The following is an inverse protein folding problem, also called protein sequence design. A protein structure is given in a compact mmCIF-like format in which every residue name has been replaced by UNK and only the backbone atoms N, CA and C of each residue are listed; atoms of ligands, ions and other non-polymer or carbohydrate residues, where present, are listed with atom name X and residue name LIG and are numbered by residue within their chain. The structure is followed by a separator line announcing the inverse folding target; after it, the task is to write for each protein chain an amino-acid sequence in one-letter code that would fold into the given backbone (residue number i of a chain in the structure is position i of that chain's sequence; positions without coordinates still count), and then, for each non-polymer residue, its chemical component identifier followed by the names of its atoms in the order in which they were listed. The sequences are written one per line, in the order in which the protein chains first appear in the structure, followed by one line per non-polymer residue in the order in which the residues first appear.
data_IF_361924848640
#
_entry.id   IF_361924848640
#
_cell.length_a   1.000
_cell.length_b   1.000
_cell.length_c   1.000
_cell.angle_alpha   90.00
_cell.angle_beta   90.00
_cell.angle_gamma   90.00
#
_symmetry.space_group_name_H-M   'P 1'
#
loop_
_entity.id
_entity.type
_entity.pdbx_description
1 polymer ?
#
# COMPACT_ATOMS: atom_id res chain seq x y z
N UNK A 1 -9.68 81.19 24.12
CA UNK A 1 -8.42 80.48 24.92
C UNK A 1 -7.99 79.75 23.44
N UNK A 2 -6.19 79.90 23.28
CA UNK A 2 -5.25 79.57 22.62
C UNK A 2 -5.05 78.75 21.30
N UNK A 3 -4.61 79.02 19.97
CA UNK A 3 -3.46 78.54 19.12
C UNK A 3 -3.30 77.03 19.36
N UNK A 4 -2.85 76.64 17.92
CA UNK A 4 -2.36 77.01 17.14
C UNK A 4 -2.15 75.33 16.25
N UNK A 5 -2.40 75.44 14.50
CA UNK A 5 -1.34 75.87 13.80
C UNK A 5 -0.23 74.96 13.94
N UNK A 6 -0.16 73.64 12.81
CA UNK A 6 0.47 72.98 11.51
C UNK A 6 2.07 72.44 11.97
N UNK A 7 2.62 71.64 11.23
CA UNK A 7 3.01 70.30 11.22
C UNK A 7 4.55 70.07 11.48
N UNK A 8 4.85 68.87 11.91
CA UNK A 8 6.44 68.21 11.92
C UNK A 8 5.91 66.95 11.08
N UNK A 9 6.64 67.01 10.06
CA UNK A 9 7.66 65.19 9.41
C UNK A 9 8.31 65.12 10.32
N UNK A 10 8.18 63.46 10.71
CA UNK A 10 9.42 62.62 10.89
C UNK A 10 10.13 61.35 10.17
N UNK A 11 11.11 61.19 9.38
CA UNK A 11 12.14 60.66 8.45
C UNK A 11 11.71 59.23 8.79
N UNK A 12 11.95 58.35 7.27
CA UNK A 12 11.91 57.26 7.10
C UNK A 12 13.25 57.11 7.58
N UNK A 13 13.05 55.75 8.28
CA UNK A 13 14.45 55.13 9.42
C UNK A 13 14.54 52.95 8.44
N UNK A 14 14.36 53.16 7.25
CA UNK A 14 14.48 51.61 6.54
C UNK A 14 15.95 51.35 6.87
N UNK A 15 15.89 50.45 8.16
CA UNK A 15 17.18 49.32 8.48
C UNK A 15 16.67 48.08 7.67
N UNK A 16 17.57 48.27 6.32
CA UNK A 16 17.81 46.72 5.81
C UNK A 16 18.97 46.02 5.98
N UNK A 17 18.43 45.32 6.80
CA UNK A 17 19.01 44.50 7.40
C UNK A 17 19.58 43.48 6.44
N UNK A 18 20.38 43.35 5.34
CA UNK A 18 20.99 42.32 4.51
C UNK A 18 20.99 41.01 5.62
N UNK A 19 20.59 39.94 5.54
CA UNK A 19 20.91 38.84 5.98
C UNK A 19 21.26 38.65 4.89
N UNK A 20 22.48 38.12 4.72
CA UNK A 20 23.15 37.48 3.29
C UNK A 20 23.63 35.86 3.80
N UNK A 21 22.43 35.19 4.03
CA UNK A 21 22.35 33.60 4.16
C UNK A 21 23.58 33.04 2.94
N UNK A 22 24.70 33.37 3.57
CA UNK A 22 25.35 31.82 2.56
C UNK A 22 24.92 30.53 2.92
N UNK A 23 23.97 30.20 2.00
CA UNK A 23 23.83 29.05 1.75
C UNK A 23 25.00 28.27 0.56
N UNK A 24 25.89 27.87 1.75
CA UNK A 24 27.22 27.24 0.75
C UNK A 24 26.99 25.72 0.92
N UNK A 25 26.35 24.97 -0.05
CA UNK A 25 27.28 23.61 0.34
C UNK A 25 25.32 22.91 0.22
N UNK A 26 24.74 22.31 -0.45
CA UNK A 26 23.73 20.94 -0.79
C UNK A 26 24.05 20.72 -2.43
N UNK A 27 25.16 20.72 -3.13
CA UNK A 27 25.21 20.33 -4.25
C UNK A 27 25.14 18.30 -4.40
N UNK A 28 24.08 17.59 -3.16
CA UNK A 28 23.70 16.55 -3.48
C UNK A 28 23.43 16.09 -4.89
N UNK A 29 23.63 15.76 -5.82
CA UNK A 29 22.69 14.84 -7.10
C UNK A 29 21.53 14.23 -6.48
N UNK A 30 20.46 15.46 -6.71
CA UNK A 30 19.09 14.63 -6.47
C UNK A 30 19.33 13.49 -7.47
N UNK A 31 18.73 11.95 -6.98
CA UNK A 31 18.64 10.68 -7.26
C UNK A 31 17.66 10.92 -8.41
N UNK A 32 17.23 11.76 -9.06
CA UNK A 32 16.22 12.07 -10.74
C UNK A 32 15.53 10.34 -10.89
N UNK A 33 14.37 9.98 -11.01
CA UNK A 33 13.88 8.58 -11.20
C UNK A 33 13.77 9.00 -12.69
N UNK A 34 13.99 7.53 -12.94
CA UNK A 34 13.46 6.75 -14.24
C UNK A 34 12.07 7.14 -14.56
N UNK A 35 11.82 6.76 -16.31
CA UNK A 35 9.85 7.03 -16.30
C UNK A 35 9.70 5.60 -15.56
N UNK A 36 8.68 5.63 -14.53
CA UNK A 36 8.17 4.73 -13.87
C UNK A 36 8.96 3.97 -12.53
N UNK A 37 9.50 4.94 -12.41
CA UNK A 37 10.47 4.68 -11.48
C UNK A 37 9.70 5.98 -10.18
N UNK A 38 10.09 5.85 -8.91
CA UNK A 38 9.64 6.23 -7.67
C UNK A 38 10.96 6.49 -6.85
N UNK A 39 11.11 7.86 -5.97
CA UNK A 39 11.87 7.50 -4.77
C UNK A 39 11.45 7.41 -3.17
N UNK A 40 12.30 6.51 -2.49
CA UNK A 40 11.90 6.44 -0.91
C UNK A 40 13.02 6.75 -0.15
N UNK A 41 12.87 7.12 1.00
CA UNK A 41 13.94 7.85 1.74
C UNK A 41 13.80 6.40 2.85
N UNK A 42 14.79 5.38 2.23
CA UNK A 42 15.21 3.82 3.35
C UNK A 42 16.25 4.49 3.96
N UNK A 43 16.10 4.09 5.50
CA UNK A 43 17.18 3.94 6.50
C UNK A 43 17.81 5.59 6.30
N UNK A 44 17.03 6.90 6.26
CA UNK A 44 17.60 8.11 6.05
C UNK A 44 18.47 8.17 4.73
N UNK A 45 18.23 7.36 3.66
CA UNK A 45 19.18 7.99 2.22
C UNK A 45 17.76 7.41 1.25
N UNK A 46 18.07 8.15 0.07
CA UNK A 46 17.00 8.37 -1.46
C UNK A 46 17.16 7.18 -1.44
N UNK A 47 16.69 6.32 -1.64
CA UNK A 47 16.40 4.90 -2.72
C UNK A 47 15.49 4.99 -3.75
N UNK A 48 16.09 4.77 -4.65
CA UNK A 48 14.83 4.48 -6.45
C UNK A 48 14.76 3.12 -6.37
N UNK A 49 13.23 3.31 -6.56
CA UNK A 49 12.56 1.98 -6.59
C UNK A 49 11.63 2.00 -7.72
N UNK A 50 10.88 0.90 -7.94
CA UNK A 50 9.79 0.88 -9.17
C UNK A 50 8.24 -0.25 -8.33
N UNK A 51 7.30 -0.09 -8.20
CA UNK A 51 6.14 -0.31 -7.75
C UNK A 51 5.57 -1.48 -8.54
N UNK A 52 5.35 -2.49 -8.74
CA UNK A 52 4.81 -3.67 -9.21
C UNK A 52 3.24 -3.29 -8.60
N UNK A 53 2.73 -2.99 -7.81
CA UNK A 53 1.80 -3.26 -6.89
C UNK A 53 1.32 -2.40 -6.03
N UNK A 54 0.27 -2.39 -5.04
CA UNK A 54 -0.16 -1.57 -3.77
C UNK A 54 1.24 -1.96 -2.38
N UNK A 55 1.97 -3.28 -2.40
CA UNK A 55 2.14 -3.51 -1.45
C UNK A 55 3.74 -4.11 -1.55
N UNK A 56 4.26 -4.09 -3.14
CA UNK A 56 5.79 -4.59 -3.28
C UNK A 56 5.83 -3.77 -4.60
N UNK A 57 7.39 -3.62 -4.23
CA UNK A 57 8.45 -3.24 -5.65
C UNK A 57 9.97 -3.45 -5.23
N UNK A 58 10.52 -2.68 -6.41
CA UNK A 58 11.87 -3.84 -6.76
C UNK A 58 12.97 -2.53 -6.44
N UNK A 59 13.55 -2.71 -6.18
CA UNK A 59 15.02 -1.87 -5.67
C UNK A 59 15.61 -1.74 -6.86
N UNK A 60 15.99 -0.06 -7.75
CA UNK A 60 16.75 0.58 -8.47
C UNK A 60 18.21 0.98 -8.20
N UNK A 61 18.31 1.38 -6.90
CA UNK A 61 19.38 2.11 -6.41
C UNK A 61 19.82 1.45 -5.29
N UNK A 62 20.94 1.65 -4.60
CA UNK A 62 21.04 0.95 -3.40
C UNK A 62 21.36 -0.04 -2.93
N UNK A 63 22.10 -0.40 -1.85
CA UNK A 63 22.61 -1.70 -1.21
C UNK A 63 21.35 -2.52 -1.41
N UNK A 64 20.32 -2.44 -1.78
CA UNK A 64 19.30 -3.77 -1.78
C UNK A 64 19.04 -3.81 -3.53
N UNK A 65 19.89 -3.39 -4.45
CA UNK A 65 19.36 -3.02 -5.95
C UNK A 65 19.02 -4.46 -6.43
N UNK A 66 17.57 -4.61 -6.97
CA UNK A 66 17.35 -5.84 -8.10
C UNK A 66 16.35 -6.56 -7.01
N UNK A 67 16.62 -6.54 -5.86
CA UNK A 67 15.41 -6.98 -4.53
C UNK A 67 13.97 -6.82 -4.67
N UNK A 68 13.15 -8.05 -4.98
CA UNK A 68 12.09 -7.12 -4.41
C UNK A 68 11.66 -7.05 -2.92
N UNK A 69 10.58 -6.48 -2.41
CA UNK A 69 10.24 -6.03 -1.44
C UNK A 69 8.92 -6.21 -1.36
N UNK A 70 8.64 -6.36 0.18
CA UNK A 70 7.07 -6.50 0.56
C UNK A 70 7.02 -5.69 1.38
N UNK A 71 6.26 -4.79 1.50
CA UNK A 71 5.93 -4.06 2.45
C UNK A 71 4.94 -4.27 3.67
N UNK A 72 5.50 -4.29 5.19
CA UNK A 72 4.78 -4.90 6.41
C UNK A 72 4.12 -4.22 6.68
N UNK A 73 2.69 -4.91 7.38
CA UNK A 73 1.75 -4.56 7.72
C UNK A 73 0.18 -4.09 7.35
N UNK A 74 0.91 -4.35 6.02
CA UNK A 74 -0.21 -3.91 4.76
C UNK A 74 -0.66 -4.70 3.76
N UNK A 75 -1.31 -5.39 3.08
CA UNK A 75 -1.85 -5.67 1.50
C UNK A 75 -2.85 -5.07 1.08
N UNK A 76 -2.07 -4.86 -0.13
CA UNK A 76 -3.08 -4.68 -1.18
C UNK A 76 -4.17 -5.81 -1.86
N UNK A 77 -5.15 -5.59 -2.28
CA UNK A 77 -5.72 -6.64 -3.33
C UNK A 77 -4.75 -7.49 -4.60
N UNK A 78 -5.22 -8.67 -4.91
CA UNK A 78 -4.43 -8.98 -5.74
C UNK A 78 -4.26 -8.00 -7.31
N UNK A 79 -2.99 -8.15 -7.73
CA UNK A 79 -3.33 -6.94 -8.35
C UNK A 79 -2.68 -8.08 -10.49
N UNK A 80 -2.84 -9.54 -10.36
CA UNK A 80 -2.75 -10.46 -11.43
C UNK A 80 -4.25 -10.80 -12.43
N UNK A 81 -5.24 -10.38 -11.81
CA UNK A 81 -6.37 -10.36 -12.56
C UNK A 81 -7.72 -10.13 -11.45
N UNK A 82 -8.66 -10.36 -12.29
CA UNK A 82 -10.31 -9.84 -11.02
C UNK A 82 -10.66 -11.03 -10.47
N UNK A 83 -9.47 -11.23 -9.41
CA UNK A 83 -9.96 -12.77 -8.48
C UNK A 83 -10.44 -12.25 -7.22
N UNK A 84 -10.65 -11.34 -7.10
CA UNK A 84 -11.67 -10.70 -5.55
C UNK A 84 -13.19 -10.01 -5.58
N UNK A 85 -13.89 -10.80 -4.83
CA UNK A 85 -15.38 -10.27 -5.03
C UNK A 85 -15.75 -10.31 -3.78
N UNK A 86 -16.48 -9.56 -3.12
CA UNK A 86 -17.56 -9.12 -2.03
C UNK A 86 -19.43 -8.42 -2.27
N UNK A 87 -19.88 -8.40 -1.51
CA UNK A 87 -20.33 -7.21 -1.45
C UNK A 87 -21.63 -6.97 -2.76
N UNK A 88 -21.54 -5.78 -3.30
CA UNK A 88 -21.90 -5.26 -4.62
C UNK A 88 -20.96 -4.93 -5.29
N UNK A 89 -19.48 -5.09 -5.03
CA UNK A 89 -18.19 -5.20 -5.77
C UNK A 89 -18.59 -6.31 -7.21
N UNK A 90 -18.25 -5.85 -8.62
CA UNK A 90 -17.83 -6.88 -9.19
C UNK A 90 -15.82 -6.96 -9.22
N UNK A 91 -15.56 -8.12 -9.85
CA UNK A 91 -14.37 -8.63 -9.50
C UNK A 91 -13.76 -7.53 -10.27
N UNK A 92 -13.75 -7.22 -11.31
CA UNK A 92 -13.11 -6.19 -12.18
C UNK A 92 -13.10 -5.06 -11.55
N UNK A 93 -14.17 -4.33 -10.88
CA UNK A 93 -14.03 -3.02 -10.32
C UNK A 93 -13.11 -3.08 -9.17
N UNK A 94 -12.93 -4.24 -8.29
CA UNK A 94 -11.94 -4.70 -7.36
C UNK A 94 -10.60 -4.92 -7.65
N UNK A 95 -10.31 -5.43 -8.82
CA UNK A 95 -9.62 -5.21 -10.04
C UNK A 95 -8.70 -4.12 -10.16
N UNK A 96 -9.24 -2.80 -10.76
CA UNK A 96 -9.70 -1.82 -11.16
C UNK A 96 -9.01 -0.77 -9.78
N UNK A 97 -9.31 -0.92 -8.84
CA UNK A 97 -8.70 -0.42 -7.82
C UNK A 97 -7.31 -1.03 -7.18
N UNK A 98 -6.94 -2.29 -7.27
CA UNK A 98 -6.37 -3.32 -6.94
C UNK A 98 -4.60 -2.77 -7.85
N UNK A 99 -4.98 -1.94 -9.51
CA UNK A 99 -4.35 -1.97 -10.25
C UNK A 99 -3.95 -0.70 -10.29
N UNK A 100 -4.66 0.86 -9.48
CA UNK A 100 -4.64 1.56 -9.53
C UNK A 100 -3.54 2.08 -8.81
N UNK A 101 -3.59 1.11 -7.23
CA UNK A 101 -2.72 0.92 -6.04
C UNK A 101 -1.59 1.55 -6.25
N UNK A 102 -0.44 1.35 -7.10
CA UNK A 102 1.02 1.43 -7.63
C UNK A 102 0.99 2.66 -7.81
N UNK A 103 -0.26 3.92 -8.57
CA UNK A 103 0.01 4.93 -8.94
C UNK A 103 0.06 6.03 -7.47
N UNK A 104 -0.88 5.76 -6.38
CA UNK A 104 -0.74 6.22 -5.35
C UNK A 104 0.84 6.12 -4.89
N UNK A 105 1.18 4.82 -4.39
CA UNK A 105 2.15 4.56 -3.88
C UNK A 105 3.15 5.33 -4.57
N UNK A 106 3.41 5.23 -5.95
CA UNK A 106 4.49 5.69 -6.54
C UNK A 106 4.40 8.32 -6.38
N UNK A 107 3.58 8.25 -6.05
CA UNK A 107 3.30 9.37 -6.14
C UNK A 107 3.97 10.59 -5.67
N UNK A 108 4.77 9.92 -4.46
CA UNK A 108 5.61 11.20 -3.50
C UNK A 108 6.80 10.11 -2.75
N UNK A 109 7.40 10.73 -2.33
CA UNK A 109 8.66 10.22 -1.84
C UNK A 109 7.60 9.51 -0.22
N UNK A 110 8.26 8.21 0.10
CA UNK A 110 7.84 7.92 1.58
C UNK A 110 9.13 7.51 2.49
N UNK A 111 9.24 7.44 4.07
CA UNK A 111 9.88 6.99 4.76
C UNK A 111 9.73 5.99 5.02
N UNK A 112 10.79 5.19 4.68
CA UNK A 112 10.54 3.48 5.26
C UNK A 112 11.90 2.92 5.98
N UNK A 113 12.03 2.04 6.57
CA UNK A 113 13.11 1.40 7.34
C UNK A 113 12.95 0.19 7.09
N UNK A 114 14.32 -0.48 7.14
CA UNK A 114 14.19 -1.73 7.00
C UNK A 114 15.84 -2.54 7.87
N UNK A 115 15.79 -3.76 8.45
CA UNK A 115 17.23 -4.14 8.91
C UNK A 115 17.57 -5.27 8.09
N UNK A 116 17.05 -5.50 6.93
CA UNK A 116 17.14 -6.50 5.77
C UNK A 116 16.77 -7.86 5.28
N UNK A 117 15.84 -7.74 6.65
CA UNK A 117 14.95 -9.42 6.93
C UNK A 117 14.09 -8.98 5.41
N UNK A 118 14.07 -10.77 5.36
CA UNK A 118 13.39 -11.36 4.12
C UNK A 118 12.39 -12.37 4.38
N UNK A 119 11.32 -12.87 3.64
CA UNK A 119 10.42 -12.97 3.41
C UNK A 119 10.57 -14.72 3.07
N UNK A 120 9.66 -15.48 3.11
CA UNK A 120 10.11 -16.69 2.43
C UNK A 120 10.10 -17.05 0.62
N UNK A 121 9.70 -15.96 0.46
CA UNK A 121 9.57 -15.38 -1.34
C UNK A 121 10.72 -14.69 -1.47
N UNK A 122 12.19 -14.61 -0.40
CA UNK A 122 13.04 -13.88 -0.61
C UNK A 122 13.23 -12.31 -0.84
N UNK A 123 12.03 -11.94 -0.89
CA UNK A 123 11.78 -10.07 -0.72
C UNK A 123 12.16 -10.12 0.61
N UNK A 124 12.58 -8.76 0.52
CA UNK A 124 13.10 -7.56 1.25
C UNK A 124 11.86 -7.08 1.96
N UNK A 125 11.68 -7.07 4.00
CA UNK A 125 10.71 -6.53 4.29
C UNK A 125 11.17 -5.45 4.88
N UNK A 126 10.46 -4.17 4.09
CA UNK A 126 10.37 -3.23 4.48
C UNK A 126 9.31 -2.06 4.85
N UNK A 127 9.51 -1.82 5.90
CA UNK A 127 8.15 -0.91 6.80
C UNK A 127 7.85 0.63 6.61
N UNK A 128 7.34 0.93 5.62
CA UNK A 128 7.00 2.88 5.39
C UNK A 128 5.62 2.93 5.82
N UNK A 129 5.89 3.38 7.43
CA UNK A 129 4.34 3.69 7.98
C UNK A 129 3.53 4.90 6.72
N UNK A 130 4.28 5.90 6.48
CA UNK A 130 3.29 6.68 6.16
C UNK A 130 2.85 6.21 4.61
N UNK A 131 3.62 5.66 3.63
CA UNK A 131 3.12 4.82 2.89
C UNK A 131 1.41 4.24 3.06
N UNK A 132 1.76 2.59 3.98
CA UNK A 132 0.81 2.36 4.60
C UNK A 132 -0.36 3.03 5.27
N UNK A 133 -0.29 4.01 5.93
CA UNK A 133 -1.42 4.96 6.50
C UNK A 133 -2.09 5.45 5.39
N UNK A 134 -1.39 6.41 4.09
CA UNK A 134 -1.98 7.03 2.90
C UNK A 134 -3.29 5.83 2.43
N UNK A 135 -2.73 4.65 1.94
CA UNK A 135 -2.94 3.60 1.88
C UNK A 135 -4.19 2.72 1.98
N UNK A 136 -4.35 2.69 3.20
CA UNK A 136 -5.28 2.53 4.37
C UNK A 136 -6.33 3.89 4.26
N UNK A 137 -5.94 4.47 4.00
CA UNK A 137 -6.52 5.59 4.59
C UNK A 137 -7.97 6.33 3.20
N UNK A 138 -6.95 5.86 2.22
CA UNK A 138 -8.38 5.80 0.89
C UNK A 138 -9.19 4.81 0.61
N UNK A 139 -8.24 3.37 1.69
CA UNK A 139 -9.03 2.23 1.53
C UNK A 139 -8.79 1.02 -0.17
N UNK A 140 -7.57 1.42 -0.32
CA UNK A 140 -6.91 0.73 -1.51
C UNK A 140 -5.87 -0.86 -1.02
N UNK A 141 -6.32 -0.83 0.19
CA UNK A 141 -5.89 -2.12 0.82
C UNK A 141 -6.36 -2.45 2.34
N UNK A 142 -5.78 -3.51 3.25
CA UNK A 142 -6.22 -3.00 4.34
C UNK A 142 -4.84 -3.53 4.94
N UNK A 143 -5.09 -4.02 6.71
CA UNK A 143 -4.25 -4.16 7.90
C UNK A 143 -3.63 -5.43 7.24
N UNK A 144 -2.62 -6.05 7.12
CA UNK A 144 -2.11 -7.50 7.33
C UNK A 144 -1.00 -7.59 8.29
N UNK A 145 -1.24 -8.50 9.57
CA UNK A 145 -0.19 -8.47 10.63
C UNK A 145 -0.20 -9.98 10.66
N UNK A 146 0.90 -10.26 9.95
CA UNK A 146 1.29 -11.74 9.86
C UNK A 146 2.41 -12.43 11.02
N UNK A 147 2.03 -13.08 12.07
CA UNK A 147 2.59 -13.64 12.88
C UNK A 147 2.89 -12.69 14.08
N UNK A 148 1.87 -11.57 13.96
CA UNK A 148 2.14 -10.65 15.29
C UNK A 148 0.99 -9.84 14.96
N UNK A 149 0.77 -8.55 16.08
CA UNK A 149 -0.05 -8.07 16.37
C UNK A 149 -0.21 -6.58 15.51
N UNK A 150 -1.09 -5.54 14.74
CA UNK A 150 -1.22 -5.07 14.16
C UNK A 150 -0.73 -3.82 14.87
N UNK A 151 -0.46 -2.69 14.24
CA UNK A 151 -0.49 -1.58 14.36
C UNK A 151 -1.45 -0.55 14.94
N UNK A 152 -1.95 -0.58 16.64
CA UNK A 152 -3.24 0.28 16.38
C UNK A 152 -3.63 1.47 15.69
N UNK A 153 -2.67 2.47 15.39
CA UNK A 153 -2.53 3.55 14.22
C UNK A 153 -3.47 3.09 12.80
N UNK A 154 -2.51 1.77 12.66
CA UNK A 154 -3.47 1.65 11.16
C UNK A 154 -4.29 0.63 11.00
N UNK A 155 -5.43 0.14 12.06
CA UNK A 155 -6.21 -0.34 12.60
C UNK A 155 -7.33 0.78 12.52
N UNK A 156 -6.86 1.92 13.52
CA UNK A 156 -7.80 3.09 13.22
C UNK A 156 -8.14 3.64 12.11
N UNK A 157 -7.42 3.16 11.09
CA UNK A 157 -6.81 4.85 9.71
C UNK A 157 -8.03 3.60 8.75
N UNK A 158 -8.07 2.53 8.77
CA UNK A 158 -8.80 1.22 8.21
C UNK A 158 -9.54 1.28 8.65
N UNK A 159 -10.08 1.19 10.35
CA UNK A 159 -11.74 1.53 10.38
C UNK A 159 -12.12 2.91 9.77
N UNK A 160 -11.53 3.46 9.89
CA UNK A 160 -12.36 4.88 9.44
C UNK A 160 -12.45 4.48 7.97
N UNK A 161 -11.68 4.42 6.97
CA UNK A 161 -11.88 4.37 5.49
C UNK A 161 -13.39 3.48 5.40
N UNK A 162 -13.21 2.13 6.41
CA UNK A 162 -13.94 1.50 6.55
C UNK A 162 -15.80 1.74 6.85
N UNK A 163 -15.43 3.09 7.43
CA UNK A 163 -16.72 3.46 8.28
C UNK A 163 -17.41 4.67 6.80
N UNK A 164 -16.51 5.20 6.42
CA UNK A 164 -16.73 6.28 5.26
C UNK A 164 -16.66 5.55 3.75
N UNK A 165 -16.58 4.31 3.74
CA UNK A 165 -17.01 3.27 2.63
C UNK A 165 -16.51 3.75 1.86
N UNK A 166 -14.76 4.12 1.89
CA UNK A 166 -13.45 4.41 0.62
C UNK A 166 -12.93 3.44 0.14
N UNK A 167 -12.55 3.63 -0.95
CA UNK A 167 -12.06 2.26 -1.92
C UNK A 167 -12.90 0.70 -1.83
N UNK A 168 -11.76 -0.16 -1.75
CA UNK A 168 -12.65 -1.62 -1.10
C UNK A 168 -13.53 -1.61 -0.49
N UNK A 169 -13.85 -0.48 0.24
CA UNK A 169 -14.47 -0.97 1.10
C UNK A 169 -16.21 0.03 0.91
N UNK A 170 -16.44 0.20 -0.37
CA UNK A 170 -17.47 1.21 -0.64
C UNK A 170 -18.69 0.46 -0.94
N UNK A 171 -18.84 -0.84 -1.67
CA UNK A 171 -20.02 -1.27 -1.44
C UNK A 171 -19.79 -2.76 -0.85
N UNK A 172 -19.18 -2.69 0.52
CA UNK A 172 -18.93 -3.96 1.29
C UNK A 172 -18.11 -3.86 2.03
N UNK A 173 -18.26 -4.30 3.17
CA UNK A 173 -17.25 -4.49 4.85
C UNK A 173 -16.86 -6.05 5.07
N UNK A 174 -16.12 -6.66 4.36
CA UNK A 174 -16.27 -8.53 5.32
C UNK A 174 -15.63 -8.26 5.88
N UNK A 175 -16.28 -9.36 7.07
CA UNK A 175 -15.25 -9.72 8.64
C UNK A 175 -14.07 -9.90 8.07
N UNK A 176 -14.06 -10.94 7.18
CA UNK A 176 -12.47 -11.47 6.81
C UNK A 176 -12.25 -11.12 5.44
N UNK A 177 -11.42 -11.06 4.83
CA UNK A 177 -10.96 -11.02 3.17
C UNK A 177 -9.59 -12.35 3.26
N UNK A 178 -10.29 -13.18 2.38
CA UNK A 178 -9.67 -13.93 1.74
C UNK A 178 -8.56 -13.66 0.96
N UNK A 179 -6.90 -13.63 1.00
CA UNK A 179 -6.50 -12.89 0.40
C UNK A 179 -5.02 -13.86 -0.43
N UNK A 180 -5.22 -15.55 0.00
CA UNK A 180 -4.79 -16.63 -0.54
C UNK A 180 -5.32 -17.97 -0.73
N UNK A 181 -6.12 -18.59 -1.87
CA UNK A 181 -6.65 -19.90 -2.01
C UNK A 181 -4.94 -21.07 -2.40
N UNK A 182 -5.06 -22.20 -1.91
CA UNK A 182 -4.20 -22.88 -2.54
C UNK A 182 -4.95 -24.65 -2.38
N UNK A 183 -5.59 -24.97 -3.32
CA UNK A 183 -6.46 -26.13 -3.74
C UNK A 183 -5.45 -27.15 -2.84
N UNK A 184 -6.02 -28.69 -2.73
CA UNK A 184 -5.56 -30.02 -2.03
C UNK A 184 -4.47 -30.23 -3.01
N UNK A 185 -4.83 -29.80 -4.25
CA UNK A 185 -4.21 -31.19 -5.34
C UNK A 185 -2.79 -30.24 -5.68
N UNK A 186 -2.90 -29.47 -5.45
CA UNK A 186 -0.86 -28.59 -4.78
C UNK A 186 -0.36 -29.21 -3.75
N UNK A 187 -0.99 -29.91 -2.86
CA UNK A 187 -0.19 -31.00 -2.14
C UNK A 187 -0.74 -30.65 -0.55
N UNK A 188 -0.97 -29.18 -0.20
CA UNK A 188 -1.73 -29.32 1.29
C UNK A 188 -2.54 -27.84 0.81
N UNK A 189 -4.07 -28.22 0.92
CA UNK A 189 -5.26 -27.47 0.79
C UNK A 189 -5.34 -26.18 2.02
N UNK A 190 -4.99 -25.08 1.97
CA UNK A 190 -5.38 -23.92 2.64
C UNK A 190 -5.46 -22.68 1.74
N UNK A 191 -6.34 -21.94 2.98
CA UNK A 191 -6.87 -20.68 2.33
C UNK A 191 -6.14 -19.74 3.45
N UNK A 192 -5.84 -18.35 3.26
CA UNK A 192 -5.22 -17.32 4.12
C UNK A 192 -6.51 -16.70 4.16
N UNK A 193 -7.30 -16.18 5.49
CA UNK A 193 -7.62 -14.79 6.22
C UNK A 193 -7.45 -14.07 6.88
N UNK A 194 -7.72 -12.79 6.79
CA UNK A 194 -7.31 -11.69 7.24
C UNK A 194 -8.71 -11.18 7.64
N UNK A 195 -8.07 -10.80 9.16
CA UNK A 195 -9.54 -10.02 9.97
C UNK A 195 -9.54 -8.95 9.99
N UNK A 196 -10.37 -8.05 8.93
CA UNK A 196 -10.93 -6.38 9.12
C UNK A 196 -10.55 -5.74 9.82
N UNK A 197 -11.35 -6.04 11.26
CA UNK A 197 -11.18 -5.61 12.43
C UNK A 197 -9.34 -6.06 13.41
N UNK A 198 -9.14 -7.01 13.02
CA UNK A 198 -7.81 -6.78 13.74
C UNK A 198 -6.68 -7.01 12.87
N UNK A 199 -6.10 -7.28 11.97
CA UNK A 199 -5.31 -7.17 11.09
C UNK A 199 -4.87 -8.70 10.86
N UNK A 200 -5.01 -9.65 11.88
CA UNK A 200 -4.67 -10.95 12.37
C UNK A 200 -4.98 -11.95 11.12
N UNK A 201 -3.79 -12.67 10.39
CA UNK A 201 -3.88 -13.61 9.81
C UNK A 201 -4.33 -14.90 10.33
N UNK A 202 -4.62 -15.59 9.16
CA UNK A 202 -4.78 -16.93 9.75
C UNK A 202 -4.57 -17.59 8.70
N UNK A 203 -4.18 -19.38 8.79
CA UNK A 203 -4.57 -20.12 7.54
C UNK A 203 -5.62 -21.12 8.38
N UNK A 204 -6.86 -21.14 7.33
CA UNK A 204 -7.63 -22.07 7.45
C UNK A 204 -7.66 -23.92 6.40
N UNK A 205 -7.23 -24.92 6.95
CA UNK A 205 -6.89 -25.71 6.58
C UNK A 205 -7.80 -26.41 5.68
N UNK A 206 -7.87 -27.10 4.59
CA UNK A 206 -8.57 -28.31 4.20
C UNK A 206 -8.80 -28.95 3.02
N UNK A 207 -9.26 -29.99 2.90
CA UNK A 207 -9.12 -31.18 2.01
C UNK A 207 -9.50 -30.98 0.46
N UNK A 208 -10.49 -29.51 0.24
CA UNK A 208 -11.03 -29.28 -1.18
C UNK A 208 -10.04 -29.13 -2.50
N UNK A 209 -10.45 -30.34 -3.23
CA UNK A 209 -9.34 -29.83 -4.71
C UNK A 209 -10.58 -28.54 -5.57
N UNK A 210 -9.93 -27.30 -6.00
CA UNK A 210 -10.40 -26.78 -6.33
C UNK A 210 -10.08 -26.60 -8.23
N UNK A 211 -11.31 -26.31 -8.49
CA UNK A 211 -11.30 -26.26 -10.40
C UNK A 211 -10.75 -24.95 -10.75
N UNK A 212 -9.61 -24.95 -11.72
CA UNK A 212 -9.16 -23.81 -12.61
C UNK A 212 -10.52 -22.75 -12.64
N UNK A 213 -10.70 -21.37 -12.13
CA UNK A 213 -11.34 -20.02 -12.47
C UNK A 213 -12.77 -20.69 -11.37
N UNK A 214 -12.76 -21.69 -10.28
CA UNK A 214 -13.50 -21.36 -8.98
C UNK A 214 -13.51 -20.33 -8.10
N UNK A 215 -14.62 -20.03 -7.93
CA UNK A 215 -14.27 -19.07 -6.80
C UNK A 215 -14.64 -19.56 -5.39
N UNK A 216 -13.99 -19.30 -4.63
CA UNK A 216 -14.30 -19.54 -3.31
C UNK A 216 -14.48 -18.36 -2.23
N UNK A 217 -15.38 -18.94 -1.20
CA UNK A 217 -15.70 -17.58 -0.42
C UNK A 217 -15.71 -18.07 0.94
N UNK A 218 -15.25 -17.17 1.70
CA UNK A 218 -15.67 -17.22 3.11
C UNK A 218 -16.41 -16.01 3.49
N UNK A 219 -17.16 -16.79 4.43
CA UNK A 219 -18.75 -16.33 4.97
C UNK A 219 -19.92 -16.21 4.04
N UNK A 220 -20.79 -15.64 4.06
CA UNK A 220 -21.93 -15.44 3.51
C UNK A 220 -22.14 -14.78 2.40
N UNK A 221 -22.53 -15.42 1.11
CA UNK A 221 -22.57 -14.63 -0.21
C UNK A 221 -22.55 -13.37 -0.56
N UNK A 222 -23.53 -12.90 0.49
CA UNK A 222 -23.78 -11.33 0.44
C UNK A 222 -23.01 -10.65 1.21
N UNK A 223 -21.83 -11.23 2.03
CA UNK A 223 -21.32 -10.12 2.89
C UNK A 223 -19.92 -10.68 3.35
N UNK A 224 -19.62 -11.68 2.77
CA UNK A 224 -18.40 -12.64 3.08
C UNK A 224 -17.20 -12.18 1.55
N UNK A 225 -15.80 -12.49 1.74
CA UNK A 225 -14.96 -12.43 0.81
C UNK A 225 -14.56 -13.94 -0.38
N UNK A 226 -14.53 -13.38 -1.48
CA UNK A 226 -14.48 -14.49 -2.12
C UNK A 226 -13.38 -13.77 -2.83
N UNK A 227 -12.56 -15.45 -3.44
CA UNK A 227 -11.25 -15.28 -4.55
C UNK A 227 -10.92 -16.52 -5.60
N UNK A 228 -10.92 -16.02 -6.62
CA UNK A 228 -11.23 -16.78 -7.85
C UNK A 228 -9.42 -17.20 -7.60
N UNK A 229 -10.14 -19.12 -7.41
CA UNK A 229 -8.71 -20.13 -7.47
C UNK A 229 -7.78 -20.31 -9.07
N UNK A 230 -6.61 -19.65 -9.26
CA UNK A 230 -6.09 -19.94 -10.18
C UNK A 230 -4.39 -20.23 -9.56
N UNK A 231 -4.00 -21.87 -10.31
CA UNK A 231 -2.54 -22.24 -10.05
C UNK A 231 -1.73 -21.55 -9.98
N UNK A 232 -0.70 -21.45 -9.13
CA UNK A 232 0.33 -20.28 -9.32
C UNK A 232 1.17 -20.10 -11.29
N UNK A 233 1.23 -20.98 -11.32
CA UNK A 233 1.95 -21.42 -12.63
C UNK A 233 0.99 -20.79 -13.92
N UNK A 234 -0.11 -21.10 -13.42
CA UNK A 234 -1.05 -20.17 -14.72
C UNK A 234 -1.43 -18.49 -14.64
N UNK A 235 -0.79 -18.10 -13.59
CA UNK A 235 -1.48 -16.57 -13.32
C UNK A 235 -0.51 -15.80 -14.15
N UNK A 236 0.43 -15.98 -14.53
CA UNK A 236 1.43 -15.14 -15.06
C UNK A 236 1.76 -15.05 -16.33
N UNK A 237 2.30 -16.38 -16.76
CA UNK A 237 2.66 -17.05 -18.56
C UNK A 237 1.15 -17.68 -19.28
N UNK A 238 0.10 -18.44 -18.55
CA UNK A 238 -0.68 -19.28 -19.14
C UNK A 238 -2.03 -18.44 -18.83
N UNK A 239 -2.37 -17.37 -18.41
CA UNK A 239 -3.25 -16.68 -18.09
C UNK A 239 -5.16 -17.29 -18.49
N UNK A 240 -5.44 -18.02 -17.70
CA UNK A 240 -6.61 -18.47 -17.83
C UNK A 240 -7.99 -17.14 -18.16
N UNK A 241 -9.32 -17.55 -18.83
CA UNK A 241 -9.97 -16.39 -19.19
C UNK A 241 -10.38 -15.18 -17.99
N UNK A 242 -10.35 -16.28 -16.63
CA UNK A 242 -11.22 -15.83 -15.43
C UNK A 242 -10.05 -14.30 -15.22
N UNK A 243 -8.78 -14.41 -15.90
CA UNK A 243 -7.85 -13.39 -14.88
C UNK A 243 -7.59 -12.57 -16.24
N UNK A 244 -8.54 -12.28 -17.29
CA UNK A 244 -8.55 -11.35 -18.22
C UNK A 244 -9.79 -10.19 -18.13
#
# INVERSE_FOLDING_TARGET
MRLAMVPALLLAGCLLLSCAHNEAGAGKNAVEPGLGEATILLNKKVTVVRWSDGDSFKFKSGRFKGSGVRLMGYNSLEAYGPVHRWGGWTAQELYAISSATKDIASATQWNCITDGSKDSYNRVLVDCPDARQELLRVGHGHVYAFDQDADPTDLAVQRQAREQGLGIWAKGTPEHIITSVHSAAEGRGRNRLVSTRTGKTWLRPHQEHYEVCQEICEGPVASGSCMVYVPYKMRYSDKPDCLR
#
